data_IF_649894878525
#
_entry.id   IF_649894878525
#
_cell.length_a   1.000
_cell.length_b   1.000
_cell.length_c   1.000
_cell.angle_alpha   90.00
_cell.angle_beta   90.00
_cell.angle_gamma   90.00
#
_symmetry.space_group_name_H-M   'P 1'
#
loop_
_entity.id
_entity.type
_entity.pdbx_description
1 polymer ?
#
# COMPACT_ATOMS: atom_id res chain seq x y z
N UNK A 1 19.70 -12.94 23.03
CA UNK A 1 19.62 -12.08 22.36
C UNK A 1 18.22 -11.21 21.29
N UNK A 2 18.08 -9.88 21.86
CA UNK A 2 16.73 -10.07 21.30
C UNK A 2 17.04 -9.88 19.41
N UNK A 3 16.26 -10.02 19.08
CA UNK A 3 16.47 -9.96 17.68
C UNK A 3 15.64 -8.68 17.21
N UNK A 4 15.88 -8.02 17.12
CA UNK A 4 15.32 -6.51 16.64
C UNK A 4 13.99 -7.54 15.09
N UNK A 5 12.76 -7.27 15.46
CA UNK A 5 11.82 -7.81 14.55
C UNK A 5 12.21 -7.24 13.27
N UNK A 6 12.74 -8.12 12.34
CA UNK A 6 12.85 -7.68 11.12
C UNK A 6 11.78 -7.62 9.90
N UNK A 7 11.14 -6.16 10.00
CA UNK A 7 10.03 -5.88 9.97
C UNK A 7 10.12 -5.64 8.00
N UNK A 8 9.48 -6.77 7.23
CA UNK A 8 9.69 -6.59 5.57
C UNK A 8 9.12 -5.64 5.17
N UNK A 9 10.29 -5.23 4.34
CA UNK A 9 10.01 -3.37 3.41
C UNK A 9 8.34 -3.39 3.10
N UNK A 10 7.67 -4.47 2.55
CA UNK A 10 6.51 -4.55 1.98
C UNK A 10 5.74 -4.12 3.19
N UNK A 11 5.37 -3.99 4.45
CA UNK A 11 4.62 -4.11 5.40
C UNK A 11 4.11 -2.84 5.49
N UNK A 12 4.53 -1.69 5.08
CA UNK A 12 4.43 -0.49 5.20
C UNK A 12 2.85 -0.31 3.91
N UNK A 13 3.11 -0.57 3.18
CA UNK A 13 2.06 -0.76 1.95
C UNK A 13 0.68 -1.91 2.53
N UNK A 14 0.96 -2.61 3.16
CA UNK A 14 0.13 -3.53 3.69
C UNK A 14 -0.39 -3.05 4.82
N UNK A 15 -0.25 -2.60 5.77
CA UNK A 15 -0.59 -1.84 7.08
C UNK A 15 -1.31 -0.86 6.76
N UNK A 16 -1.27 -0.10 5.50
CA UNK A 16 -1.68 1.12 4.88
C UNK A 16 -2.86 0.74 4.29
N UNK A 17 -2.70 -0.54 3.43
CA UNK A 17 -3.60 -0.75 2.73
C UNK A 17 -4.84 -1.39 3.37
N UNK A 18 -4.31 -2.29 4.49
CA UNK A 18 -5.43 -3.44 5.35
C UNK A 18 -5.20 -3.04 7.05
N UNK A 19 -5.58 -2.00 7.09
CA UNK A 19 -6.08 -1.13 8.59
C UNK A 19 -6.08 -1.81 9.54
N UNK A 20 -7.20 -3.24 9.29
CA UNK A 20 -7.56 -4.14 10.45
C UNK A 20 -6.37 -4.93 10.53
N UNK A 21 -5.29 -5.26 10.10
CA UNK A 21 -4.23 -5.42 10.68
C UNK A 21 -3.42 -4.86 11.85
N UNK A 22 -3.63 -3.91 12.05
CA UNK A 22 -3.34 -2.83 12.90
C UNK A 22 -4.21 -2.45 13.73
N UNK A 23 -5.42 -2.70 13.70
CA UNK A 23 -6.39 -2.48 14.05
C UNK A 23 -8.00 -3.27 14.30
N UNK A 24 -7.46 -4.17 16.17
CA UNK A 24 -8.48 -4.54 16.60
C UNK A 24 -10.03 -4.86 16.28
N UNK A 25 -10.05 -3.45 16.61
CA UNK A 25 -11.23 -3.19 16.35
C UNK A 25 -11.79 -2.45 14.99
N UNK A 26 -11.27 -2.39 13.91
CA UNK A 26 -11.62 -2.54 12.58
C UNK A 26 -12.97 -3.50 12.04
N UNK A 27 -14.01 -3.02 12.59
CA UNK A 27 -15.24 -3.80 12.09
C UNK A 27 -15.79 -3.95 10.07
N UNK A 28 -16.97 -4.90 10.16
CA UNK A 28 -16.85 -5.10 8.84
C UNK A 28 -17.44 -3.69 8.43
N UNK A 29 -18.40 -2.81 8.62
CA UNK A 29 -18.66 -2.07 8.80
C UNK A 29 -17.95 -0.99 8.07
N UNK A 30 -16.92 -0.70 9.14
CA UNK A 30 -16.17 0.44 9.22
C UNK A 30 -14.74 0.17 7.73
N UNK A 31 -14.50 -1.07 7.53
CA UNK A 31 -13.95 -1.87 6.45
C UNK A 31 -14.69 -1.57 5.22
N UNK A 32 -16.08 -1.45 5.26
CA UNK A 32 -16.77 -1.46 3.50
C UNK A 32 -16.68 0.34 3.93
N UNK A 33 -16.92 0.92 4.60
CA UNK A 33 -16.86 2.68 4.76
C UNK A 33 -15.16 3.15 3.78
N UNK A 34 -14.32 2.23 4.62
CA UNK A 34 -12.73 2.76 4.36
C UNK A 34 -12.36 2.47 2.79
N UNK A 35 -12.97 1.06 2.66
CA UNK A 35 -12.90 1.21 0.79
C UNK A 35 -13.60 2.14 0.01
N UNK A 36 -14.65 2.45 0.33
CA UNK A 36 -15.35 3.10 -0.34
C UNK A 36 -15.31 4.55 -0.67
N UNK A 37 -14.41 4.70 0.71
CA UNK A 37 -13.66 6.44 1.17
C UNK A 37 -12.91 6.35 0.53
N UNK A 38 -11.74 5.25 -0.22
CA UNK A 38 -10.50 4.99 -0.60
C UNK A 38 -10.12 4.97 -2.13
N UNK A 39 -12.01 4.39 -2.63
CA UNK A 39 -12.04 4.44 -4.13
C UNK A 39 -12.25 5.87 -4.43
N UNK A 40 -12.76 6.85 -3.71
CA UNK A 40 -13.17 8.11 -4.41
C UNK A 40 -12.22 9.09 -3.79
N UNK A 41 -11.08 8.89 -3.19
CA UNK A 41 -9.88 9.35 -3.55
C UNK A 41 -9.58 9.74 -2.11
N UNK A 42 -10.36 9.65 -1.08
CA UNK A 42 -9.66 9.90 0.24
C UNK A 42 -8.38 9.33 0.68
N UNK A 43 -8.10 8.60 0.01
CA UNK A 43 -6.01 8.44 0.52
C UNK A 43 -5.41 9.01 -0.56
N UNK A 44 -5.66 10.11 -1.21
CA UNK A 44 -4.78 10.20 -2.39
C UNK A 44 -3.62 10.92 -1.96
N UNK A 45 -4.13 12.07 -1.09
CA UNK A 45 -2.74 12.98 -0.61
C UNK A 45 -1.73 12.23 0.65
N UNK A 46 -2.40 11.08 0.88
CA UNK A 46 -2.10 10.41 2.09
C UNK A 46 -0.78 9.35 1.30
N UNK A 47 -1.07 8.34 0.44
CA UNK A 47 -0.64 8.01 -0.92
C UNK A 47 0.55 8.58 -1.71
N UNK A 48 0.25 9.90 -2.11
CA UNK A 48 1.45 10.78 -2.56
C UNK A 48 2.38 10.89 -1.95
N UNK A 49 2.30 11.83 -0.34
CA UNK A 49 3.01 11.83 0.79
C UNK A 49 4.31 10.73 0.98
N UNK A 50 3.10 9.46 1.15
CA UNK A 50 4.09 8.19 2.11
C UNK A 50 4.82 7.21 0.69
N UNK A 51 4.16 7.32 -0.65
CA UNK A 51 4.11 6.23 -1.42
C UNK A 51 4.34 6.37 -2.73
N UNK A 52 4.85 7.25 -3.31
CA UNK A 52 5.55 7.70 -4.64
C UNK A 52 6.55 7.26 -4.76
N UNK A 53 7.64 7.25 -3.63
CA UNK A 53 9.13 6.62 -4.06
C UNK A 53 8.96 5.16 -4.29
N UNK A 54 8.02 4.17 -3.66
CA UNK A 54 7.41 3.10 -3.42
C UNK A 54 7.18 2.63 -5.00
N UNK A 55 6.27 3.79 -5.53
CA UNK A 55 5.68 2.84 -6.39
C UNK A 55 6.24 3.38 -7.85
N UNK A 56 7.50 4.60 -7.74
CA UNK A 56 8.53 4.39 -9.01
C UNK A 56 9.46 3.44 -8.55
N UNK A 57 9.75 2.94 -7.80
CA UNK A 57 10.45 2.08 -7.66
C UNK A 57 10.15 0.81 -8.00
N UNK A 58 9.11 0.44 -7.44
CA UNK A 58 8.15 -0.70 -8.71
C UNK A 58 7.80 -0.70 -9.51
N UNK A 59 7.70 0.67 -10.36
CA UNK A 59 7.84 0.71 -11.78
C UNK A 59 8.99 0.66 -12.71
N UNK A 60 10.24 0.68 -12.06
CA UNK A 60 11.64 0.47 -12.63
C UNK A 60 12.06 -0.81 -12.36
N UNK A 61 11.39 -2.03 -11.66
CA UNK A 61 11.46 -3.11 -11.00
C UNK A 61 12.94 -3.34 -9.99
N UNK A 62 12.50 -2.12 -9.15
CA UNK A 62 13.64 -2.31 -8.47
C UNK A 62 13.18 -2.86 -7.07
N UNK A 63 12.07 -3.36 -6.65
CA UNK A 63 11.29 -4.23 -5.60
C UNK A 63 10.92 -5.64 -6.03
N UNK A 64 11.31 -6.14 -7.29
CA UNK A 64 11.56 -7.36 -8.21
C UNK A 64 11.32 -8.62 -7.25
N UNK A 65 12.24 -8.69 -5.79
CA UNK A 65 12.28 -8.98 -4.84
C UNK A 65 11.12 -9.22 -4.10
N UNK A 66 10.57 -8.52 -3.61
CA UNK A 66 9.13 -8.81 -3.11
C UNK A 66 8.11 -9.53 -3.46
N UNK A 67 8.23 -10.15 -4.84
CA UNK A 67 7.22 -11.11 -5.97
C UNK A 67 7.77 -12.61 -5.05
N UNK A 68 9.12 -12.97 -4.32
CA UNK A 68 9.22 -14.19 -4.22
C UNK A 68 8.14 -14.10 -2.45
N UNK A 69 7.60 -13.33 -2.33
CA UNK A 69 7.10 -13.85 -0.48
C UNK A 69 5.50 -13.17 -1.37
N UNK A 70 4.35 -14.53 -0.81
CA UNK A 70 2.84 -14.14 -1.30
C UNK A 70 2.72 -12.55 -0.69
N UNK A 71 2.77 -12.45 0.40
CA UNK A 71 2.67 -10.62 0.81
C UNK A 71 3.32 -9.31 0.52
N UNK A 72 4.67 -9.47 -0.12
CA UNK A 72 5.38 -8.99 -0.93
C UNK A 72 4.79 -8.73 -2.47
N UNK A 73 4.60 -9.96 -2.78
CA UNK A 73 4.08 -9.76 -4.48
C UNK A 73 2.64 -9.07 -4.20
N UNK A 74 1.85 -9.29 -3.04
CA UNK A 74 0.61 -8.45 -3.00
C UNK A 74 0.84 -6.88 -2.85
N UNK A 75 1.67 -6.44 -1.97
CA UNK A 75 2.10 -5.18 -1.91
C UNK A 75 2.58 -4.25 -3.08
N UNK A 76 2.96 -5.40 -3.85
CA UNK A 76 3.87 -5.01 -5.29
C UNK A 76 2.99 -4.67 -6.22
N UNK A 77 1.99 -5.48 -6.37
CA UNK A 77 0.60 -5.12 -7.03
C UNK A 77 -0.23 -4.12 -6.73
N UNK A 78 -0.13 -3.85 -4.84
CA UNK A 78 -0.49 -2.24 -4.35
C UNK A 78 0.01 -1.14 -5.06
N UNK A 79 1.44 -1.40 -5.12
CA UNK A 79 2.01 -0.28 -5.46
C UNK A 79 2.33 -0.09 -7.06
N UNK A 80 1.92 -1.33 -8.08
CA UNK A 80 2.17 -0.72 -9.27
C UNK A 80 0.73 -0.62 -9.66
N UNK A 81 -0.52 -1.07 -9.40
CA UNK A 81 -1.74 -0.75 -10.37
C UNK A 81 -2.64 0.14 -8.94
N UNK A 82 -2.56 0.34 -7.64
CA UNK A 82 -3.82 1.41 -6.71
C UNK A 82 -2.62 2.35 -6.75
N UNK A 83 -2.04 2.71 -6.80
CA UNK A 83 -1.03 3.93 -5.94
C UNK A 83 -0.67 5.00 -7.15
N UNK A 84 -0.33 4.31 -8.32
CA UNK A 84 -0.86 4.96 -9.60
C UNK A 84 -1.70 6.02 -10.15
N UNK A 85 -2.92 5.46 -9.32
CA UNK A 85 -4.40 6.13 -9.90
C UNK A 85 -5.08 7.29 -9.00
N UNK A 86 -3.76 7.10 -7.62
CA UNK A 86 -3.70 8.51 -6.83
C UNK A 86 -2.65 9.62 -7.06
N UNK A 87 -1.46 9.12 -7.45
CA UNK A 87 -0.40 9.63 -7.71
C UNK A 87 -0.59 10.51 -9.07
N UNK A 88 -1.30 9.91 -10.09
CA UNK A 88 -0.99 10.75 -11.37
C UNK A 88 -2.79 11.14 -11.80
N UNK A 89 -3.59 10.88 -10.88
CA UNK A 89 -5.08 10.98 -11.21
C UNK A 89 -5.64 12.11 -12.09
N UNK A 90 -4.62 13.45 -11.92
CA UNK A 90 -5.01 14.40 -12.70
C UNK A 90 -3.74 14.70 -13.87
N UNK A 91 -3.09 13.49 -14.07
CA UNK A 91 -2.08 13.71 -15.42
C UNK A 91 -2.90 12.84 -16.21
N UNK A 92 -3.10 13.26 -17.78
CA UNK A 92 -3.30 12.65 -18.93
C UNK A 92 -1.83 11.59 -19.12
N UNK A 93 -2.21 10.60 -19.44
CA UNK A 93 -1.50 9.08 -19.55
C UNK A 93 -0.78 10.11 -21.30
#
# INVERSE_FOLDING_TARGET
MTSAIDIPEWNAVLDFWFPERCRPDFDVRSHQEYWVWRMRGGADEEIVARFTETAEAAARDELGHWADDPHGRLALIIALDQFPRSIWRDRPT
#
